data_IF_609181831588
#
_entry.id   IF_609181831588
#
_cell.length_a   1.000
_cell.length_b   1.000
_cell.length_c   1.000
_cell.angle_alpha   90.00
_cell.angle_beta   90.00
_cell.angle_gamma   90.00
#
_symmetry.space_group_name_H-M   'P 1'
#
loop_
_entity.id
_entity.type
_entity.pdbx_description
1 polymer ?
#
# COMPACT_ATOMS: atom_id res chain seq x y z
N UNK A 1 11.87 2.86 8.83
CA UNK A 1 11.22 3.06 7.41
C UNK A 1 9.92 2.87 7.84
N UNK A 2 9.44 4.50 7.09
CA UNK A 2 8.07 4.86 7.78
C UNK A 2 7.12 4.53 6.19
N UNK A 3 5.71 4.06 6.84
CA UNK A 3 4.85 3.46 5.79
C UNK A 3 3.39 4.60 6.32
N UNK A 4 3.32 5.02 5.05
CA UNK A 4 1.92 5.77 5.02
C UNK A 4 0.84 4.85 4.47
N UNK A 5 -0.27 4.63 5.25
CA UNK A 5 -1.09 3.54 5.48
C UNK A 5 -2.57 4.51 5.25
N UNK A 6 -3.36 4.73 4.22
CA UNK A 6 -4.93 4.73 3.95
C UNK A 6 -5.62 3.39 4.44
N UNK A 7 -6.34 3.10 5.14
CA UNK A 7 -7.15 1.62 5.82
C UNK A 7 -7.90 2.59 6.87
N UNK A 8 -9.19 1.30 6.92
CA UNK A 8 -10.15 1.44 7.98
C UNK A 8 -9.86 0.98 8.91
N UNK A 9 -10.52 1.53 10.44
CA UNK A 9 -9.13 1.13 11.71
C UNK A 9 -9.59 -0.16 12.03
N UNK A 10 -10.32 -0.81 11.53
CA UNK A 10 -9.54 -2.95 12.10
C UNK A 10 -8.62 -3.33 11.35
N UNK A 11 -8.47 -2.88 9.70
CA UNK A 11 -7.57 -3.04 8.98
C UNK A 11 -6.09 -2.54 9.56
N UNK A 12 -5.97 -1.16 9.79
CA UNK A 12 -5.13 -0.94 10.69
C UNK A 12 -4.42 -1.43 12.02
N UNK A 13 -5.50 -1.86 12.71
CA UNK A 13 -5.18 -2.30 13.83
C UNK A 13 -4.67 -3.78 13.64
N UNK A 14 -5.41 -4.37 12.69
CA UNK A 14 -4.88 -6.12 11.86
C UNK A 14 -3.49 -5.72 12.20
N UNK A 15 -2.58 -4.66 10.61
CA UNK A 15 -1.94 -4.80 10.53
C UNK A 15 -0.61 -4.42 11.70
N UNK A 16 -1.05 -3.62 12.40
CA UNK A 16 -0.06 -3.14 13.45
C UNK A 16 0.26 -4.40 14.44
N UNK A 17 -0.77 -4.95 14.73
CA UNK A 17 -0.87 -6.26 15.21
C UNK A 17 0.25 -7.25 14.91
N UNK A 18 0.30 -7.83 13.95
CA UNK A 18 1.33 -8.69 13.55
C UNK A 18 2.67 -8.63 14.01
N UNK A 19 3.30 -7.58 14.69
CA UNK A 19 4.42 -7.35 14.94
C UNK A 19 5.28 -7.32 14.16
N UNK A 20 5.30 -6.30 13.25
CA UNK A 20 6.78 -5.92 12.40
C UNK A 20 7.74 -5.75 13.11
N UNK A 21 8.76 -5.68 12.53
CA UNK A 21 10.01 -5.05 13.02
C UNK A 21 9.83 -3.81 13.54
N UNK A 22 10.43 -3.30 14.86
CA UNK A 22 10.24 -1.93 15.70
C UNK A 22 10.89 -0.75 14.83
N UNK A 23 11.81 -1.14 13.84
CA UNK A 23 12.56 -0.47 12.70
C UNK A 23 10.83 0.48 11.69
N UNK A 24 9.79 -0.28 11.68
CA UNK A 24 8.93 0.27 11.03
C UNK A 24 8.22 1.14 11.35
N UNK A 25 7.42 2.40 11.20
CA UNK A 25 7.00 3.28 11.69
C UNK A 25 5.54 3.76 10.62
N UNK A 26 4.25 3.49 11.45
CA UNK A 26 3.31 3.42 10.63
C UNK A 26 2.34 4.62 10.61
N UNK A 27 2.07 5.31 9.76
CA UNK A 27 1.44 6.84 9.49
C UNK A 27 0.09 6.07 9.26
N UNK A 28 -0.84 6.08 10.11
CA UNK A 28 -2.21 6.05 8.96
C UNK A 28 -2.89 7.64 9.14
N UNK A 29 -3.08 7.51 7.71
CA UNK A 29 -3.63 8.63 6.88
C UNK A 29 -5.68 8.14 7.14
N UNK A 30 -5.84 9.37 7.28
CA UNK A 30 -7.82 9.66 7.05
C UNK A 30 -8.63 9.75 5.87
N UNK A 31 -7.73 10.24 4.53
CA UNK A 31 -8.04 10.76 3.67
C UNK A 31 -7.05 10.37 2.58
N UNK A 32 -7.15 10.30 1.09
CA UNK A 32 -6.25 10.25 0.39
C UNK A 32 -5.25 11.45 0.22
N UNK A 33 -5.82 12.55 0.79
CA UNK A 33 -5.05 13.56 0.59
C UNK A 33 -3.98 13.82 1.37
N UNK A 34 -4.69 13.59 2.59
CA UNK A 34 -3.15 13.04 3.90
C UNK A 34 -2.03 12.25 3.78
N UNK A 35 -2.59 11.33 3.06
CA UNK A 35 -2.01 10.02 3.01
C UNK A 35 -0.76 10.31 1.63
N UNK A 36 -1.14 11.21 1.02
CA UNK A 36 0.46 11.46 -0.34
C UNK A 36 1.11 12.77 0.63
N UNK A 37 0.23 13.70 1.64
CA UNK A 37 1.03 14.75 2.42
C UNK A 37 2.07 13.70 3.50
N UNK A 38 1.76 13.00 3.50
CA UNK A 38 2.97 11.79 4.65
C UNK A 38 4.45 11.74 3.88
N UNK A 39 5.41 12.69 4.72
CA UNK A 39 6.96 12.07 3.63
C UNK A 39 7.22 10.81 4.71
N UNK A 40 6.57 9.77 3.47
CA UNK A 40 6.81 8.22 3.92
C UNK A 40 8.11 7.20 3.12
N UNK A 41 8.83 6.36 3.34
CA UNK A 41 9.50 5.21 1.92
C UNK A 41 8.59 4.53 1.40
N UNK A 42 7.24 4.19 1.76
CA UNK A 42 6.23 3.56 0.91
C UNK A 42 4.53 4.07 1.21
N UNK A 43 3.68 4.11 0.38
CA UNK A 43 2.53 4.04 0.90
C UNK A 43 1.58 3.28 0.19
N UNK A 44 0.42 3.06 1.00
CA UNK A 44 -0.89 2.11 0.98
C UNK A 44 -1.95 2.29 1.06
N UNK A 45 -2.56 2.39 -0.27
CA UNK A 45 -4.22 2.64 -0.27
C UNK A 45 -4.67 1.55 -0.40
N UNK A 46 -5.05 1.38 1.01
CA UNK A 46 -5.82 -0.33 1.47
C UNK A 46 -7.32 0.41 0.52
N UNK A 47 -7.49 1.06 0.89
CA UNK A 47 -9.12 1.62 0.82
C UNK A 47 -9.24 2.02 -1.13
N UNK A 48 -8.23 1.40 -2.11
CA UNK A 48 -8.18 1.59 -3.12
C UNK A 48 -9.35 1.69 -4.26
N UNK A 49 -9.99 2.24 -5.28
CA UNK A 49 -11.48 2.69 -6.28
C UNK A 49 -10.67 3.07 -7.72
N UNK A 50 -10.56 2.31 -8.59
CA UNK A 50 -10.20 2.92 -9.59
C UNK A 50 -10.61 4.27 -10.23
N UNK A 51 -10.51 5.09 -9.99
CA UNK A 51 -10.82 6.46 -10.48
C UNK A 51 -10.01 7.07 -10.62
N UNK A 52 -10.04 7.43 -11.69
CA UNK A 52 -8.85 8.34 -12.20
C UNK A 52 -8.35 9.60 -11.21
N UNK A 53 -8.85 10.17 -10.60
CA UNK A 53 -8.41 11.07 -9.65
C UNK A 53 -7.83 10.65 -8.46
N UNK A 54 -8.55 9.67 -8.19
CA UNK A 54 -7.28 8.49 -6.98
C UNK A 54 -6.07 8.03 -7.57
N UNK A 55 -5.57 7.73 -8.56
CA UNK A 55 -4.62 7.56 -9.31
C UNK A 55 -3.96 8.40 -9.47
N UNK A 56 -4.58 9.40 -10.27
CA UNK A 56 -3.85 10.82 -10.54
C UNK A 56 -3.01 11.80 -8.84
N UNK A 57 -3.41 11.16 -7.88
CA UNK A 57 -3.41 11.18 -6.67
C UNK A 57 -2.11 10.50 -6.30
N UNK A 58 -2.30 9.94 -6.51
CA UNK A 58 -1.49 8.70 -5.70
C UNK A 58 0.18 8.88 -6.71
N UNK A 59 -0.16 9.27 -7.97
CA UNK A 59 1.17 9.39 -8.88
C UNK A 59 1.84 10.40 -8.14
N UNK A 60 1.30 11.32 -7.44
CA UNK A 60 2.33 12.40 -6.88
C UNK A 60 3.60 11.96 -5.73
N UNK A 61 2.97 10.52 -5.11
CA UNK A 61 4.24 9.85 -4.00
C UNK A 61 5.14 8.73 -5.25
N UNK A 62 4.98 8.93 -6.28
CA UNK A 62 6.39 8.39 -7.24
C UNK A 62 7.30 9.10 -7.29
N UNK A 63 8.59 8.77 -7.34
CA UNK A 63 8.75 7.00 -7.33
C UNK A 63 9.56 6.31 -6.43
N UNK A 64 8.91 6.87 -5.32
CA UNK A 64 8.24 5.97 -3.92
C UNK A 64 7.13 4.90 -4.28
N UNK A 65 7.66 3.31 -3.56
CA UNK A 65 6.62 2.35 -3.63
C UNK A 65 5.62 2.63 -3.62
N UNK A 66 4.17 2.22 -4.40
CA UNK A 66 3.03 2.59 -4.16
C UNK A 66 2.48 1.24 -4.02
N UNK A 67 1.62 1.07 -3.25
CA UNK A 67 0.70 -0.23 -2.81
C UNK A 67 -0.40 0.07 -2.88
N UNK A 68 -1.41 -0.81 -3.33
CA UNK A 68 -2.85 -0.13 -3.44
C UNK A 68 -3.84 -1.83 -3.49
N UNK A 69 -4.66 -1.82 -2.63
CA UNK A 69 -5.29 -2.34 -2.45
C UNK A 69 -6.37 -3.23 -4.07
N UNK A 70 -6.11 -3.44 -4.88
CA UNK A 70 -7.12 -3.68 -6.18
C UNK A 70 -7.02 -5.38 -6.22
N UNK A 71 -8.27 -5.82 -6.09
CA UNK A 71 -8.86 -7.35 -6.51
C UNK A 71 -8.88 -7.57 -7.94
N UNK A 72 -10.05 -6.75 -8.78
CA UNK A 72 -10.61 -6.87 -10.02
C UNK A 72 -9.50 -6.28 -10.97
N UNK A 73 -9.22 -4.80 -10.72
CA UNK A 73 -8.36 -4.36 -11.86
C UNK A 73 -6.70 -4.93 -11.93
N UNK A 74 -7.11 -4.82 -13.30
CA UNK A 74 -5.53 -5.15 -13.83
C UNK A 74 -4.97 -4.11 -13.72
N UNK A 75 -3.02 -3.56 -12.68
CA UNK A 75 -2.65 -2.56 -13.43
C UNK A 75 -2.25 -2.24 -14.98
N UNK A 76 -2.16 -2.75 -16.07
CA UNK A 76 -2.81 -2.50 -17.59
C UNK A 76 -4.28 -1.92 -17.85
N UNK A 77 -5.47 -2.32 -16.52
CA UNK A 77 -6.26 -1.34 -16.83
C UNK A 77 -6.79 -0.52 -15.96
N UNK A 78 -5.88 0.18 -14.94
CA UNK A 78 -5.91 1.03 -14.18
C UNK A 78 -5.08 2.05 -14.94
N UNK A 79 -3.80 1.88 -15.85
CA UNK A 79 -3.26 2.45 -16.35
C UNK A 79 -1.99 3.37 -15.96
N UNK A 80 -1.75 2.35 -14.69
CA UNK A 80 -0.60 2.95 -13.81
C UNK A 80 0.39 2.15 -13.62
N UNK A 81 1.72 1.57 -14.56
CA UNK A 81 2.52 0.30 -14.34
C UNK A 81 3.78 0.12 -13.33
N UNK A 82 3.63 1.93 -12.69
CA UNK A 82 4.66 1.79 -11.64
C UNK A 82 3.86 1.30 -9.73
N UNK A 83 2.22 1.18 -9.87
CA UNK A 83 1.90 0.65 -8.69
C UNK A 83 2.36 -0.91 -8.29
N UNK A 84 1.94 -1.09 -7.50
CA UNK A 84 2.10 -2.56 -6.73
C UNK A 84 0.92 -2.79 -6.10
N UNK A 85 0.26 -3.57 -6.48
CA UNK A 85 -1.02 -4.54 -6.74
C UNK A 85 -1.03 -5.56 -5.30
N UNK A 86 -2.36 -5.09 -4.43
CA UNK A 86 -1.72 -6.14 -3.05
C UNK A 86 -3.72 -6.93 -3.34
N UNK A 87 -3.60 -8.07 -3.36
CA UNK A 87 -4.83 -8.39 -2.55
C UNK A 87 -5.63 -8.91 -0.84
N UNK A 88 -5.68 -7.34 -0.48
CA UNK A 88 -5.55 -7.18 0.69
C UNK A 88 -7.21 -7.34 1.12
N UNK A 89 -7.20 -8.33 1.42
CA UNK A 89 -8.44 -8.80 2.09
C UNK A 89 -8.51 -8.48 3.85
N UNK A 90 -10.07 -8.35 4.40
CA UNK A 90 -9.90 -8.50 5.92
C UNK A 90 -9.04 -9.73 6.23
N UNK A 91 -8.48 -10.44 7.28
CA UNK A 91 -7.51 -11.45 7.72
C UNK A 91 -6.43 -11.95 6.85
N UNK A 92 -6.29 -11.03 5.71
CA UNK A 92 -4.78 -11.27 4.89
C UNK A 92 -3.77 -11.03 5.92
N UNK A 93 -3.95 -10.45 7.21
CA UNK A 93 -2.40 -9.98 7.46
C UNK A 93 -1.73 -11.77 8.77
N UNK A 94 -2.82 -12.25 8.72
CA UNK A 94 -3.14 -13.39 9.51
C UNK A 94 -2.88 -14.55 8.41
N UNK A 95 -2.78 -14.52 7.31
CA UNK A 95 -2.57 -15.69 6.80
C UNK A 95 -0.45 -15.82 6.24
N UNK A 96 0.06 -16.91 5.87
CA UNK A 96 1.01 -16.92 6.09
C UNK A 96 1.73 -17.07 4.30
N UNK A 97 0.76 -16.35 3.86
CA UNK A 97 1.11 -15.64 2.11
C UNK A 97 0.41 -14.67 1.92
N UNK A 98 1.13 -13.91 1.25
CA UNK A 98 0.51 -12.31 0.73
C UNK A 98 0.74 -12.23 -1.22
N UNK A 99 -0.29 -12.57 -1.51
CA UNK A 99 -0.01 -12.04 -2.98
C UNK A 99 0.17 -10.49 -3.43
N UNK A 100 1.16 -10.40 -4.46
CA UNK A 100 1.43 -8.99 -5.44
C UNK A 100 1.66 -8.68 -6.46
N UNK A 101 1.37 -8.05 -7.07
CA UNK A 101 1.58 -7.79 -8.70
C UNK A 101 2.42 -6.54 -8.90
N UNK A 102 4.06 -6.43 -8.72
CA UNK A 102 4.71 -5.16 -8.52
C UNK A 102 4.81 -4.73 -9.75
N UNK A 103 4.70 -3.35 -10.39
CA UNK A 103 5.18 -2.37 -11.06
C UNK A 103 6.50 -2.46 -11.04
N UNK A 104 7.52 -2.09 -10.27
CA UNK A 104 8.55 -2.21 -10.23
C UNK A 104 8.82 -3.65 -8.88
N UNK A 105 9.78 -5.00 -9.52
CA UNK A 105 9.52 -5.63 -8.74
C UNK A 105 10.53 -5.54 -7.59
N UNK A 106 11.56 -4.73 -7.81
CA UNK A 106 12.55 -4.63 -6.72
C UNK A 106 12.27 -3.94 -5.47
N UNK A 107 11.77 -2.60 -6.09
CA UNK A 107 11.32 -1.44 -4.99
C UNK A 107 10.13 -2.64 -4.18
N UNK A 108 9.48 -2.91 -4.48
CA UNK A 108 8.24 -4.12 -4.15
C UNK A 108 8.83 -4.34 -3.00
N UNK A 109 10.09 -5.47 -3.63
CA UNK A 109 10.62 -6.72 -2.85
C UNK A 109 11.49 -6.08 -2.08
N UNK A 110 11.83 -4.69 -1.54
CA UNK A 110 12.39 -3.98 -0.98
C UNK A 110 11.60 -3.51 0.51
N UNK A 111 10.82 -3.29 0.33
CA UNK A 111 9.31 -2.78 0.95
C UNK A 111 9.18 -4.30 1.64
N UNK A 112 8.78 -5.27 1.17
CA UNK A 112 8.19 -6.62 1.59
C UNK A 112 9.25 -7.39 2.64
N UNK A 113 10.33 -7.29 2.11
CA UNK A 113 11.56 -8.26 2.56
C UNK A 113 12.08 -7.22 4.38
N UNK A 114 11.63 -5.61 3.94
CA UNK A 114 11.53 -4.78 5.65
C UNK A 114 10.52 -5.55 6.47
N UNK A 115 9.03 -5.89 5.54
CA UNK A 115 8.10 -6.28 6.76
C UNK A 115 7.97 -7.72 6.91
N UNK A 116 9.25 -8.61 6.51
CA UNK A 116 9.07 -9.77 7.26
C UNK A 116 7.70 -10.85 6.20
#
# INVERSE_FOLDING_TARGET
MTIAILADLNTFEEITAKGFSDDIDWIRADSLKSLIMIEADAYFDLKFEHVNERVNTLRQALPKPVFINAVADTLAGIGEPLFTRINAWPGMINRDAVELVPGNRDQARQVMERLG
#
